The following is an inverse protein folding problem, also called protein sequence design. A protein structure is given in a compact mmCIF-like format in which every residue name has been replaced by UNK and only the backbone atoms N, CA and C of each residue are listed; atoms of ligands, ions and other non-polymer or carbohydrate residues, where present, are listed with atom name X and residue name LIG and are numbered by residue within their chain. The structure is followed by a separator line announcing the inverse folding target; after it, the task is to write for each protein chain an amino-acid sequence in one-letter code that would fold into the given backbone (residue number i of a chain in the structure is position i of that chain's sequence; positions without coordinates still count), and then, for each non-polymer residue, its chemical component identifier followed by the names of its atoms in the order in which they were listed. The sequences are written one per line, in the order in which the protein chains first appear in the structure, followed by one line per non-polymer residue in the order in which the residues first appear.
data_IF_148067671623
#
_entry.id   IF_148067671623
#
_cell.length_a   1.000
_cell.length_b   1.000
_cell.length_c   1.000
_cell.angle_alpha   90.00
_cell.angle_beta   90.00
_cell.angle_gamma   90.00
#
_symmetry.space_group_name_H-M   'P 1'
#
loop_
_entity.id
_entity.type
_entity.pdbx_description
1 polymer ?
#
# COMPACT_ATOMS: atom_id res chain seq x y z
N UNK A 1 8.09 20.68 -19.04
CA UNK A 1 7.80 18.83 -18.99
C UNK A 1 6.61 18.24 -18.89
N UNK A 2 5.85 17.62 -19.81
CA UNK A 2 4.39 17.16 -19.77
C UNK A 2 5.28 15.93 -18.93
N UNK A 3 3.95 15.42 -18.11
CA UNK A 3 3.86 14.31 -17.27
C UNK A 3 4.73 12.86 -17.84
N UNK A 4 4.36 12.57 -19.03
CA UNK A 4 4.66 11.75 -19.84
C UNK A 4 6.00 11.88 -19.76
N UNK A 5 6.76 12.58 -20.14
CA UNK A 5 8.23 13.10 -20.05
C UNK A 5 9.22 12.75 -18.93
N UNK A 6 8.51 12.64 -17.10
CA UNK A 6 8.57 12.32 -16.31
C UNK A 6 8.71 10.76 -16.34
N UNK A 7 7.26 10.35 -16.61
CA UNK A 7 7.52 8.68 -16.54
C UNK A 7 8.64 7.65 -17.71
N UNK A 8 8.37 8.48 -18.32
CA UNK A 8 9.60 7.86 -19.76
C UNK A 8 11.00 7.69 -18.95
N UNK A 9 11.38 9.03 -17.86
CA UNK A 9 12.89 9.02 -17.70
C UNK A 9 12.72 7.87 -16.64
N UNK A 10 11.69 8.17 -15.79
CA UNK A 10 11.44 7.15 -14.58
C UNK A 10 11.98 5.62 -15.26
N UNK A 11 11.11 4.90 -16.20
CA UNK A 11 11.20 4.11 -16.65
C UNK A 11 12.25 3.80 -17.56
N UNK A 12 12.86 4.26 -18.52
CA UNK A 12 14.40 4.45 -18.53
C UNK A 12 15.49 4.08 -17.18
N UNK A 13 15.36 4.69 -16.35
CA UNK A 13 16.29 4.82 -15.59
C UNK A 13 16.09 3.19 -14.73
N UNK A 14 14.57 2.60 -14.35
CA UNK A 14 14.47 1.30 -14.10
C UNK A 14 14.99 0.41 -14.84
N UNK A 15 14.84 0.30 -16.21
CA UNK A 15 15.89 -0.82 -17.02
C UNK A 15 17.19 -1.04 -16.91
N UNK A 16 17.72 0.11 -17.22
CA UNK A 16 18.73 0.53 -17.04
C UNK A 16 19.51 -0.34 -15.53
N UNK A 17 18.68 0.18 -14.65
CA UNK A 17 18.76 -0.40 -13.33
C UNK A 17 18.71 -2.39 -12.95
N UNK A 18 17.73 -2.57 -13.97
CA UNK A 18 17.51 -3.83 -14.14
C UNK A 18 18.34 -4.48 -15.01
N UNK A 19 18.87 -4.07 -15.72
CA UNK A 19 20.10 -4.48 -17.13
C UNK A 19 20.85 -4.84 -16.47
N UNK A 20 21.56 -3.69 -15.29
CA UNK A 20 22.91 -3.61 -14.39
C UNK A 20 22.94 -4.69 -13.27
N UNK A 21 21.62 -4.39 -12.23
CA UNK A 21 22.01 -4.94 -10.96
C UNK A 21 21.15 -6.14 -11.05
N UNK A 22 20.27 -6.80 -12.44
CA UNK A 22 19.81 -8.05 -12.22
C UNK A 22 18.14 -7.85 -11.25
N UNK A 23 17.99 -6.95 -10.69
CA UNK A 23 16.56 -6.95 -9.87
C UNK A 23 15.69 -6.26 -10.60
N UNK A 24 14.38 -6.88 -10.83
CA UNK A 24 13.17 -6.70 -11.28
C UNK A 24 12.60 -5.21 -10.86
N UNK A 25 12.13 -4.34 -11.55
CA UNK A 25 11.49 -3.07 -11.10
C UNK A 25 10.19 -2.78 -11.73
N UNK A 26 9.08 -2.39 -11.16
CA UNK A 26 8.06 -1.68 -11.81
C UNK A 26 7.63 -0.33 -11.33
N UNK A 27 6.97 0.05 -11.69
CA UNK A 27 5.76 1.05 -11.41
C UNK A 27 4.57 1.00 -11.26
N UNK A 28 3.84 1.71 -9.94
CA UNK A 28 2.63 2.03 -9.65
C UNK A 28 2.48 3.38 -9.63
N UNK A 29 1.44 3.81 -10.04
CA UNK A 29 1.49 5.37 -10.24
C UNK A 29 0.44 5.81 -8.90
N UNK A 30 0.25 6.63 -8.44
CA UNK A 30 -0.29 7.06 -6.93
C UNK A 30 -1.14 8.35 -7.91
N UNK A 31 -2.64 7.95 -7.67
CA UNK A 31 -3.94 9.05 -7.34
C UNK A 31 -3.34 9.87 -5.62
N UNK A 32 -3.60 11.05 -6.19
CA UNK A 32 -3.43 11.69 -4.73
C UNK A 32 -4.88 12.73 -4.33
N UNK A 33 -4.65 12.19 -2.55
CA UNK A 33 -6.57 12.42 -2.18
C UNK A 33 -6.63 14.14 -2.36
N UNK A 34 -5.53 14.81 -2.21
CA UNK A 34 -5.76 16.15 -2.42
C UNK A 34 -5.57 16.80 -3.63
N UNK A 35 -5.54 16.27 -4.87
CA UNK A 35 -5.35 16.28 -6.15
C UNK A 35 -6.24 15.86 -7.02
N UNK A 36 -7.32 15.22 -6.68
CA UNK A 36 -8.44 14.86 -7.68
C UNK A 36 -8.65 14.86 -8.97
N UNK A 37 -7.94 16.29 -9.21
CA UNK A 37 -8.11 16.83 -10.82
C UNK A 37 -7.25 15.68 -11.46
N UNK A 38 -5.99 15.56 -11.21
CA UNK A 38 -4.81 14.19 -11.73
C UNK A 38 -5.61 13.02 -12.15
N UNK A 39 -6.69 12.62 -11.08
CA UNK A 39 -6.16 10.94 -11.37
C UNK A 39 -6.82 10.51 -12.24
N UNK A 40 -7.56 11.49 -13.50
CA UNK A 40 -8.14 10.60 -14.63
C UNK A 40 -6.58 10.60 -15.41
N UNK A 41 -5.65 11.64 -15.31
CA UNK A 41 -4.56 11.53 -16.44
C UNK A 41 -3.78 10.76 -15.65
N UNK A 42 -3.75 10.11 -14.46
CA UNK A 42 -2.98 8.74 -13.72
C UNK A 42 -3.49 7.92 -14.49
N UNK A 43 -4.38 7.78 -14.64
CA UNK A 43 -5.42 6.08 -15.28
C UNK A 43 -5.03 6.01 -17.01
N UNK A 44 -5.13 7.33 -17.14
CA UNK A 44 -4.50 7.44 -18.99
C UNK A 44 -3.59 6.92 -18.80
N UNK A 45 -2.34 7.69 -17.97
CA UNK A 45 -0.77 7.14 -18.00
C UNK A 45 -0.44 5.53 -17.86
N UNK A 46 -1.42 5.06 -16.50
CA UNK A 46 -1.26 3.61 -16.55
C UNK A 46 -2.07 2.36 -17.61
N UNK A 47 -3.16 3.02 -18.21
CA UNK A 47 -3.44 2.40 -19.63
C UNK A 47 -2.19 2.95 -20.79
N UNK A 48 -1.84 3.52 -20.76
CA UNK A 48 -0.50 4.10 -22.02
C UNK A 48 0.66 3.30 -21.89
N UNK A 49 1.12 3.28 -20.24
CA UNK A 49 2.32 2.48 -20.00
C UNK A 49 2.17 0.95 -19.45
N UNK A 50 0.62 0.63 -19.08
CA UNK A 50 1.34 -0.96 -18.57
C UNK A 50 2.05 -1.84 -19.25
N UNK A 51 2.13 -1.91 -20.68
CA UNK A 51 2.89 -2.90 -21.71
C UNK A 51 4.48 -2.02 -21.24
N UNK A 52 4.80 -1.14 -20.68
CA UNK A 52 6.04 -0.87 -20.19
C UNK A 52 6.83 -0.50 -19.46
N UNK A 53 5.94 -1.39 -17.91
CA UNK A 53 6.51 -1.21 -16.80
C UNK A 53 5.80 -0.88 -15.71
N UNK A 54 4.59 -0.01 -16.33
CA UNK A 54 3.55 0.38 -14.88
C UNK A 54 2.61 -1.16 -14.94
N UNK A 55 2.33 -1.30 -13.57
CA UNK A 55 1.69 -2.75 -13.50
C UNK A 55 0.15 -2.04 -12.46
N UNK A 56 0.20 -0.91 -11.57
CA UNK A 56 -0.85 -0.30 -11.19
C UNK A 56 -1.38 0.39 -11.13
N UNK A 57 -2.27 1.06 -10.12
CA UNK A 57 -2.82 2.18 -9.59
C UNK A 57 -3.18 2.20 -8.10
N UNK A 58 -2.27 3.31 -7.79
CA UNK A 58 -2.44 3.29 -6.13
C UNK A 58 -3.70 4.80 -5.64
N UNK A 59 -3.53 5.17 -4.63
CA UNK A 59 -3.81 5.88 -4.00
C UNK A 59 -3.38 6.44 -2.60
N UNK A 60 -2.62 7.81 -2.64
CA UNK A 60 -2.07 7.85 -2.03
C UNK A 60 -2.19 9.50 -1.01
N UNK A 61 -1.58 10.12 -0.32
CA UNK A 61 -1.65 11.18 0.54
C UNK A 61 -2.16 11.11 1.29
N UNK A 62 -2.67 12.30 2.38
CA UNK A 62 -3.15 12.67 3.38
C UNK A 62 -4.50 12.18 3.64
N UNK A 63 -4.67 10.89 4.53
CA UNK A 63 -5.66 10.01 4.39
C UNK A 63 -7.12 11.24 5.54
N UNK A 64 -6.47 11.93 6.26
CA UNK A 64 -7.25 12.40 7.02
C UNK A 64 -7.87 11.96 8.23
N UNK A 65 -8.62 13.07 8.66
CA UNK A 65 -9.47 12.64 10.09
C UNK A 65 -10.95 12.23 9.53
N UNK A 66 -10.63 11.08 8.52
CA UNK A 66 -12.32 10.62 7.85
C UNK A 66 -12.76 10.66 9.23
N UNK A 67 -13.84 11.62 9.50
CA UNK A 67 -15.00 11.47 10.42
C UNK A 67 -16.13 10.07 9.62
N UNK A 68 -16.47 9.11 10.55
CA UNK A 68 -17.45 8.26 9.99
C UNK A 68 -18.45 8.75 9.01
N UNK A 69 -19.15 9.78 9.34
CA UNK A 69 -19.96 11.11 8.88
C UNK A 69 -19.94 11.85 7.34
N UNK A 70 -18.11 11.42 7.13
CA UNK A 70 -17.96 12.79 5.92
C UNK A 70 -16.97 11.48 4.78
N UNK A 71 -17.97 10.76 4.35
CA UNK A 71 -17.50 10.60 3.21
C UNK A 71 -18.64 11.50 1.81
N UNK A 72 -18.45 11.67 0.72
CA UNK A 72 -18.43 11.33 0.00
C UNK A 72 -17.67 12.58 -1.38
N UNK A 73 -18.06 13.26 -1.16
CA UNK A 73 -17.87 14.52 -2.44
C UNK A 73 -15.99 14.45 -2.99
N UNK A 74 -15.52 14.17 -2.15
CA UNK A 74 -13.81 14.24 -2.47
C UNK A 74 -13.41 13.13 -2.89
N UNK A 75 -14.21 11.80 -2.74
CA UNK A 75 -14.10 10.36 -3.04
C UNK A 75 -14.41 10.08 -4.40
N UNK A 76 -15.54 10.80 -4.88
CA UNK A 76 -16.57 10.03 -5.89
C UNK A 76 -15.59 9.99 -7.57
N UNK A 77 -14.14 10.79 -7.38
CA UNK A 77 -13.62 11.13 -8.70
C UNK A 77 -12.81 9.73 -8.48
N UNK A 78 -11.85 9.27 -7.44
CA UNK A 78 -10.95 8.91 -7.23
C UNK A 78 -11.65 7.07 -7.48
N UNK A 79 -13.15 6.98 -6.68
CA UNK A 79 -13.67 5.70 -6.96
C UNK A 79 -14.37 5.51 -8.32
N UNK A 80 -14.16 6.63 -9.21
CA UNK A 80 -14.77 6.14 -10.52
C UNK A 80 -13.65 5.93 -11.29
N UNK A 81 -12.53 6.78 -11.22
CA UNK A 81 -11.01 6.35 -11.87
C UNK A 81 -10.76 4.95 -11.17
N UNK A 82 -11.03 4.39 -10.01
CA UNK A 82 -10.45 2.88 -9.81
C UNK A 82 -11.16 2.00 -10.44
N UNK A 83 -12.77 2.33 -10.58
CA UNK A 83 -13.67 1.28 -10.87
C UNK A 83 -13.74 1.36 -12.48
N UNK A 84 -13.16 2.65 -13.44
CA UNK A 84 -12.39 2.76 -14.51
C UNK A 84 -10.96 1.56 -14.94
N UNK A 85 -10.46 1.66 -13.84
CA UNK A 85 -9.17 1.23 -13.81
C UNK A 85 -9.59 -0.64 -13.65
N UNK A 86 -10.02 -1.12 -13.19
CA UNK A 86 -10.49 -2.47 -12.77
C UNK A 86 -11.51 -2.78 -14.33
N UNK A 87 -12.09 -1.79 -14.96
CA UNK A 87 -12.65 -2.52 -16.30
C UNK A 87 -11.22 -2.43 -17.37
N UNK A 88 -10.44 -1.45 -17.18
CA UNK A 88 -9.23 -1.64 -17.81
C UNK A 88 -8.39 -2.73 -17.60
N UNK A 89 -8.28 -3.46 -16.40
CA UNK A 89 -7.59 -4.93 -15.93
C UNK A 89 -6.02 -4.33 -15.94
N UNK A 90 -6.17 -2.79 -15.11
CA UNK A 90 -5.24 -2.48 -14.59
C UNK A 90 -5.34 -2.19 -12.52
N UNK A 91 -4.57 -3.23 -12.21
CA UNK A 91 -4.49 -3.61 -10.82
C UNK A 91 -4.47 -2.39 -9.63
N UNK A 92 -4.64 -2.62 -8.65
CA UNK A 92 -5.02 -1.37 -7.78
C UNK A 92 -4.85 -1.64 -6.32
N UNK A 93 -3.84 -0.57 -5.55
CA UNK A 93 -3.74 -0.86 -4.31
C UNK A 93 -4.44 0.76 -3.58
N UNK A 94 -4.37 0.68 -2.63
CA UNK A 94 -4.85 1.88 -1.84
C UNK A 94 -4.59 2.24 -0.43
N UNK A 95 -3.75 2.95 -0.03
CA UNK A 95 -3.77 3.32 1.08
C UNK A 95 -4.47 3.45 2.21
N UNK A 96 -4.82 2.71 2.91
CA UNK A 96 -5.88 2.70 4.23
C UNK A 96 -5.89 2.21 5.26
N UNK A 97 -6.29 2.85 6.21
CA UNK A 97 -6.18 2.39 7.28
C UNK A 97 -4.90 2.97 8.04
N UNK A 98 -4.13 3.25 7.62
CA UNK A 98 -2.82 4.20 8.17
C UNK A 98 -2.89 4.98 9.57
N UNK A 99 -4.05 5.75 8.73
CA UNK A 99 -4.07 7.01 10.11
C UNK A 99 -5.62 6.86 10.87
N UNK A 100 -6.55 6.56 9.20
CA UNK A 100 -7.45 6.14 8.96
C UNK A 100 -8.65 5.35 10.01
N UNK A 101 -9.76 4.96 10.16
CA UNK A 101 -10.43 4.06 10.73
C UNK A 101 -10.46 2.43 9.88
N UNK A 102 -10.98 1.49 10.49
CA UNK A 102 -11.06 0.09 9.75
C UNK A 102 -12.14 0.59 8.71
N UNK A 103 -13.02 1.22 8.87
CA UNK A 103 -14.41 1.82 7.75
C UNK A 103 -13.37 1.84 6.16
N UNK A 104 -12.12 2.58 5.97
CA UNK A 104 -11.71 2.90 4.97
C UNK A 104 -10.53 1.66 4.48
N UNK A 105 -10.76 0.44 4.96
CA UNK A 105 -10.25 -0.49 4.45
C UNK A 105 -11.58 -1.25 3.31
N UNK A 106 -12.47 -1.67 4.47
CA UNK A 106 -13.45 -2.04 3.72
C UNK A 106 -14.17 -0.91 2.60
N UNK A 107 -14.36 0.32 2.58
CA UNK A 107 -14.30 1.27 1.53
C UNK A 107 -13.62 1.11 0.23
N UNK A 108 -12.18 0.97 0.51
CA UNK A 108 -11.00 0.56 -0.40
C UNK A 108 -11.12 -0.79 -1.18
N UNK A 109 -11.90 -1.50 -0.60
CA UNK A 109 -11.88 -2.52 -1.22
C UNK A 109 -13.43 -2.89 -1.58
N UNK A 110 -14.45 -2.83 -1.31
CA UNK A 110 -15.71 -2.60 -2.02
C UNK A 110 -15.67 -1.24 -3.12
N UNK A 111 -15.28 -0.35 -2.86
CA UNK A 111 -15.50 1.11 -3.48
C UNK A 111 -14.43 1.17 -4.63
N UNK A 112 -13.48 1.11 -4.53
CA UNK A 112 -12.34 1.26 -5.25
C UNK A 112 -11.63 -0.34 -5.76
N UNK A 113 -12.03 -1.25 -5.31
CA UNK A 113 -11.73 -2.34 -5.72
C UNK A 113 -10.30 -3.17 -5.61
N UNK A 114 -9.70 -2.23 -4.20
CA UNK A 114 -8.61 -2.75 -4.03
C UNK A 114 -7.97 -4.21 -4.23
N UNK A 115 -6.79 -4.54 -4.93
CA UNK A 115 -6.53 -6.02 -4.70
C UNK A 115 -5.42 -5.95 -3.25
N UNK A 116 -5.08 -4.98 -2.76
CA UNK A 116 -3.79 -4.94 -1.74
C UNK A 116 -4.35 -3.45 -0.91
N UNK A 117 -3.85 -3.39 0.55
CA UNK A 117 -4.08 -1.90 1.22
C UNK A 117 -2.25 -1.59 1.37
N UNK A 118 -2.32 -0.48 1.34
CA UNK A 118 -1.45 0.11 1.96
C UNK A 118 -1.69 0.09 3.05
N UNK A 119 -0.28 -0.77 4.12
CA UNK A 119 -0.46 -0.19 5.32
C UNK A 119 -1.73 -1.26 6.31
N UNK A 120 -2.80 -0.63 6.45
CA UNK A 120 -4.41 -1.17 6.85
C UNK A 120 -3.68 -1.71 8.93
N UNK A 121 -2.75 -0.80 8.97
CA UNK A 121 -2.83 -0.75 10.63
C UNK A 121 -3.91 -0.97 11.44
N UNK A 122 -4.91 0.24 11.61
CA UNK A 122 -5.99 -0.03 12.60
C UNK A 122 -6.88 -1.00 11.79
N UNK A 123 -7.20 -2.15 10.78
CA UNK A 123 -7.97 -3.16 10.65
C UNK A 123 -8.82 -4.06 11.63
N UNK A 124 -7.60 -3.87 12.75
CA UNK A 124 -7.73 -4.44 13.67
C UNK A 124 -8.73 -4.09 14.64
N UNK A 125 -8.69 -3.05 14.80
CA UNK A 125 -10.59 -2.25 15.22
C UNK A 125 -11.73 -2.87 14.83
N UNK A 126 -11.62 -3.78 13.78
CA UNK A 126 -12.60 -4.16 13.55
C UNK A 126 -12.92 -5.63 13.29
N UNK A 127 -13.19 -6.84 13.77
CA UNK A 127 -13.02 -8.03 13.24
C UNK A 127 -13.68 -8.00 12.44
N UNK A 128 -15.02 -7.45 12.19
CA UNK A 128 -15.87 -7.73 11.12
C UNK A 128 -14.85 -7.40 9.97
N UNK A 129 -14.66 -6.27 9.61
CA UNK A 129 -13.79 -5.85 8.70
C UNK A 129 -12.45 -6.79 8.16
N UNK A 130 -11.66 -7.28 9.67
CA UNK A 130 -10.43 -7.54 9.40
C UNK A 130 -10.94 -9.31 8.65
N UNK A 131 -12.48 -10.17 9.62
CA UNK A 131 -12.61 -11.46 8.60
C UNK A 131 -13.12 -11.22 7.22
N UNK A 132 -13.85 -9.94 6.86
CA UNK A 132 -13.76 -9.63 5.09
C UNK A 132 -12.89 -9.78 4.66
N UNK A 133 -11.42 -9.32 5.16
CA UNK A 133 -9.94 -8.80 4.49
C UNK A 133 -9.14 -10.41 4.67
N UNK A 134 -10.00 -11.43 5.55
CA UNK A 134 -9.27 -12.55 5.56
C UNK A 134 -9.99 -13.22 4.65
N UNK A 135 -11.35 -13.37 4.13
CA UNK A 135 -11.90 -14.00 3.59
C UNK A 135 -11.74 -14.05 2.28
N UNK A 136 -11.65 -12.68 1.70
CA UNK A 136 -11.15 -12.10 0.17
C UNK A 136 -9.90 -11.99 -0.01
N UNK A 137 -9.08 -12.80 1.24
CA UNK A 137 -7.42 -12.53 0.66
C UNK A 137 -6.78 -11.78 0.70
N UNK A 138 -7.05 -10.39 1.22
CA UNK A 138 -6.43 -9.22 0.83
C UNK A 138 -5.30 -9.02 1.19
N UNK A 139 -4.37 -8.37 0.63
CA UNK A 139 -2.62 -8.54 0.97
C UNK A 139 -2.56 -7.40 1.41
N UNK A 140 -1.97 -6.65 2.60
CA UNK A 140 -1.17 -5.87 3.43
C UNK A 140 0.48 -5.45 3.37
N UNK A 141 0.37 -4.34 2.69
CA UNK A 141 1.52 -4.07 2.89
C UNK A 141 2.40 -2.74 3.96
N UNK A 142 3.24 -3.84 4.64
CA UNK A 142 3.16 -3.42 5.65
C UNK A 142 4.68 -2.52 6.14
N UNK A 143 4.72 -1.31 6.86
CA UNK A 143 5.99 -0.71 7.03
C UNK A 143 6.55 -0.65 8.03
N UNK A 144 7.20 -1.43 9.01
CA UNK A 144 7.25 -1.15 10.30
C UNK A 144 7.55 0.05 10.75
N UNK A 145 9.02 0.36 10.49
CA UNK A 145 9.64 1.86 11.33
C UNK A 145 8.99 3.11 10.64
N UNK A 146 7.76 3.01 9.59
CA UNK A 146 7.24 3.62 8.78
C UNK A 146 5.98 4.59 9.68
N UNK A 147 5.13 3.11 10.46
CA UNK A 147 4.08 3.25 10.96
C UNK A 147 4.88 3.94 12.36
N UNK A 148 5.99 3.77 13.27
CA UNK A 148 5.80 4.11 14.24
C UNK A 148 6.63 5.84 14.00
N UNK A 149 7.02 6.10 12.81
CA UNK A 149 7.67 7.33 12.95
C UNK A 149 6.77 8.42 11.94
N UNK A 150 5.53 7.92 11.74
CA UNK A 150 3.98 9.01 11.36
C UNK A 150 3.41 9.10 12.54
N UNK A 151 3.09 7.82 13.15
CA UNK A 151 2.45 7.75 14.59
C UNK A 151 1.83 6.85 15.07
N UNK A 152 1.08 6.66 13.69
CA UNK A 152 0.12 5.40 13.74
C UNK A 152 0.19 3.96 14.87
N UNK A 153 1.60 3.80 14.51
CA UNK A 153 2.14 2.50 15.70
C UNK A 153 2.65 3.44 16.91
N UNK A 154 1.74 3.55 18.34
CA UNK A 154 2.70 3.92 19.37
C UNK A 154 4.13 3.96 19.99
N UNK A 155 4.49 2.55 19.32
CA UNK A 155 5.94 1.95 20.38
C UNK A 155 6.48 0.92 19.19
N UNK A 156 7.81 1.17 18.73
CA UNK A 156 8.28 0.11 18.39
C UNK A 156 9.10 -0.97 19.39
N UNK A 157 8.99 -0.65 20.78
CA UNK A 157 10.11 -1.09 21.21
C UNK A 157 9.14 -2.13 22.57
N UNK A 158 7.67 -2.22 22.88
CA UNK A 158 7.20 -2.75 23.19
C UNK A 158 6.39 -3.95 22.79
N UNK A 159 6.63 -5.26 22.69
CA UNK A 159 5.82 -6.42 22.25
C UNK A 159 4.39 -6.30 23.45
N UNK A 160 4.02 -5.87 23.78
CA UNK A 160 2.26 -4.99 25.02
C UNK A 160 1.94 -4.14 23.91
N UNK A 161 2.28 -3.61 23.76
CA UNK A 161 1.17 -2.68 22.26
C UNK A 161 1.37 -3.29 20.86
N UNK A 162 0.60 -4.56 20.64
CA UNK A 162 1.45 -4.98 19.44
C UNK A 162 1.54 -4.02 18.24
N UNK A 163 2.36 -4.07 17.41
CA UNK A 163 1.85 -3.73 16.19
C UNK A 163 1.44 -5.06 15.34
N UNK A 164 0.49 -4.38 14.48
CA UNK A 164 -0.75 -5.21 13.75
C UNK A 164 -0.23 -6.35 13.03
N UNK A 165 1.19 -6.15 12.66
CA UNK A 165 1.66 -7.01 11.60
C UNK A 165 2.36 -8.48 12.55
N UNK A 166 2.09 -8.69 13.74
CA UNK A 166 2.49 -9.87 14.79
C UNK A 166 0.66 -10.53 14.31
N UNK A 167 -0.23 -10.02 14.94
CA UNK A 167 -1.37 -10.46 14.45
C UNK A 167 -1.78 -11.24 12.83
N UNK A 168 -1.30 -10.64 12.27
CA UNK A 168 -1.44 -10.75 10.61
C UNK A 168 -0.53 -12.11 10.54
N UNK A 169 0.74 -12.04 11.29
CA UNK A 169 1.38 -13.02 11.29
C UNK A 169 0.99 -14.64 11.84
N UNK A 170 0.43 -14.11 12.73
CA UNK A 170 -0.27 -15.82 14.01
C UNK A 170 -1.31 -16.14 12.89
N UNK A 171 -2.19 -15.35 12.39
CA UNK A 171 -3.73 -15.26 11.94
C UNK A 171 -3.12 -15.95 10.27
N UNK A 172 -1.66 -15.98 9.89
CA UNK A 172 -1.60 -16.42 8.42
C UNK A 172 -2.21 -15.75 7.65
N UNK A 173 -2.13 -14.36 7.57
CA UNK A 173 -2.86 -13.10 6.56
C UNK A 173 -1.64 -12.90 5.66
N UNK A 174 -1.97 -12.89 4.60
CA UNK A 174 -1.44 -12.23 3.17
C UNK A 174 -0.69 -11.01 3.51
N UNK A 175 0.67 -10.91 3.83
CA UNK A 175 1.37 -9.39 4.18
C UNK A 175 2.86 -9.55 3.19
N UNK A 176 3.18 -8.10 2.96
CA UNK A 176 4.42 -7.69 2.76
C UNK A 176 5.78 -7.07 3.55
N UNK A 177 6.68 -6.62 3.49
CA UNK A 177 7.50 -5.96 4.55
C UNK A 177 8.56 -5.08 3.75
N UNK A 178 7.85 -3.99 3.98
CA UNK A 178 8.42 -2.39 3.05
C UNK A 178 8.84 -1.54 3.81
N UNK A 179 10.03 -0.53 3.50
CA UNK A 179 10.48 0.11 3.73
C UNK A 179 9.92 1.65 3.44
N UNK A 180 8.80 1.62 2.88
CA UNK A 180 8.07 2.87 2.81
C UNK A 180 8.88 4.09 2.00
N UNK A 181 9.11 5.04 3.12
CA UNK A 181 10.21 6.07 1.96
C UNK A 181 11.41 5.99 2.53
N UNK A 182 12.44 5.33 2.56
CA UNK A 182 13.73 4.90 3.26
C UNK A 182 14.54 5.91 3.16
N UNK A 183 14.79 7.18 2.16
CA UNK A 183 14.88 8.47 1.97
C UNK A 183 14.67 9.29 3.10
N UNK A 184 13.67 9.41 3.70
CA UNK A 184 12.93 9.99 5.00
C UNK A 184 13.06 9.60 6.32
N UNK A 185 12.61 8.18 6.27
CA UNK A 185 12.96 7.28 7.38
C UNK A 185 14.23 6.99 8.06
N UNK A 186 15.38 6.93 7.20
CA UNK A 186 16.77 6.46 6.99
C UNK A 186 16.55 5.11 7.73
N UNK A 187 15.71 4.46 7.13
CA UNK A 187 15.65 2.66 7.00
C UNK A 187 16.25 2.21 5.47
N UNK A 188 16.74 0.60 5.79
CA UNK A 188 16.61 -0.21 4.43
C UNK A 188 15.99 -1.46 5.00
N UNK A 189 15.56 -1.89 3.81
CA UNK A 189 14.55 -3.31 3.73
C UNK A 189 15.35 -4.15 5.13
N UNK A 190 16.61 -4.28 5.71
CA UNK A 190 17.20 -5.24 6.41
C UNK A 190 17.28 -4.79 7.42
N UNK A 191 16.67 -3.54 7.89
CA UNK A 191 16.10 -2.93 9.21
C UNK A 191 15.07 -3.24 9.37
N UNK A 192 14.39 -3.11 8.69
CA UNK A 192 12.85 -3.36 8.53
C UNK A 192 12.75 -5.25 9.27
N UNK A 193 14.09 -5.90 8.30
CA UNK A 193 13.64 -7.58 8.92
C UNK A 193 14.64 -7.63 10.05
N UNK A 194 15.58 -7.05 10.77
CA UNK A 194 15.83 -7.13 11.82
C UNK A 194 14.71 -6.76 13.10
N UNK A 195 14.17 -5.67 12.90
CA UNK A 195 13.20 -5.42 13.60
C UNK A 195 12.01 -6.15 13.65
N UNK A 196 12.09 -7.19 13.14
CA UNK A 196 10.53 -8.06 12.87
C UNK A 196 11.03 -9.55 13.85
N UNK A 197 12.50 -9.65 13.31
CA UNK A 197 13.15 -10.80 14.19
C UNK A 197 13.12 -10.39 15.80
N UNK A 198 13.84 -9.46 16.03
CA UNK A 198 13.78 -8.42 17.40
C UNK A 198 12.27 -9.09 18.15
N UNK A 199 11.41 -9.09 17.77
CA UNK A 199 9.99 -9.30 17.96
C UNK A 199 8.97 -10.23 17.43
N UNK A 200 10.23 -11.59 17.11
CA UNK A 200 10.31 -12.91 17.14
C UNK A 200 9.49 -13.48 15.89
N UNK A 201 9.66 -12.84 15.18
CA UNK A 201 9.69 -13.59 13.39
C UNK A 201 10.71 -14.38 13.33
N UNK A 202 10.31 -15.63 12.86
CA UNK A 202 10.73 -16.63 12.61
C UNK A 202 11.03 -16.56 11.20
N UNK A 203 11.95 -17.56 10.38
CA UNK A 203 12.33 -17.64 9.24
C UNK A 203 11.35 -18.21 8.51
N UNK A 204 9.54 -19.03 8.81
CA UNK A 204 8.77 -19.12 8.18
C UNK A 204 7.77 -18.21 7.96
N UNK A 205 7.70 -16.87 9.02
CA UNK A 205 7.45 -15.70 9.00
C UNK A 205 7.86 -15.08 7.81
N UNK A 206 8.87 -15.14 7.73
CA UNK A 206 9.79 -14.00 7.31
C UNK A 206 9.96 -14.35 5.39
N UNK A 207 9.84 -15.58 5.54
CA UNK A 207 9.53 -16.25 4.39
C UNK A 207 8.12 -16.48 3.55
N UNK A 208 7.18 -17.00 4.29
CA UNK A 208 5.64 -16.62 4.03
C UNK A 208 5.45 -15.43 3.74
N UNK A 209 6.14 -14.04 4.28
CA UNK A 209 6.16 -12.74 3.68
C UNK A 209 6.54 -12.10 2.21
N UNK A 210 7.26 -12.82 2.02
CA UNK A 210 7.80 -12.84 0.46
C UNK A 210 7.35 -13.85 -0.43
N UNK A 211 6.96 -14.82 -0.40
CA UNK A 211 6.39 -16.08 -1.44
C UNK A 211 4.94 -16.03 -1.38
N UNK A 212 3.90 -15.74 -0.29
CA UNK A 212 2.42 -15.81 0.23
C UNK A 212 1.82 -14.77 -0.45
N UNK A 213 1.35 -14.46 -1.67
CA UNK A 213 0.69 -13.36 -2.50
C UNK A 213 -0.50 -13.99 -3.01
#
# INVERSE_FOLDING_TARGET
MVVDDVLDAVLKGLARGEQQFGTKARVILCCIRQRSEWSWDILRLCEKYKERGVVGIDLAGDEGLVSESESFTKSDVECAVFQAAKEKGIHRTVHACEEGPAICVKKAVEMFGAERIGHGYRVLEDEEIYKMCQQENIHFEICPHSSYLTGDVQSLTTPSKRHPILRFAEDEVSFSINSDDPTLTHTRLSDEYKLLISWGFTEAHLTRANFQV
#
